data_IF_209313136899
#
_entry.id   IF_209313136899
#
_cell.length_a   1.000
_cell.length_b   1.000
_cell.length_c   1.000
_cell.angle_alpha   90.00
_cell.angle_beta   90.00
_cell.angle_gamma   90.00
#
_symmetry.space_group_name_H-M   'P 1'
#
loop_
_entity.id
_entity.type
_entity.pdbx_description
1 polymer ?
#
# COMPACT_ATOMS: atom_id res chain seq x y z
N UNK A 1 -38.34 -48.50 -91.20
CA UNK A 1 -37.58 -47.19 -90.90
C UNK A 1 -37.38 -47.76 -89.67
N UNK A 2 -35.97 -47.85 -89.31
CA UNK A 2 -35.54 -47.93 -87.65
C UNK A 2 -34.64 -46.86 -87.70
N UNK A 3 -34.85 -46.04 -86.41
CA UNK A 3 -34.41 -44.91 -86.04
C UNK A 3 -33.23 -45.56 -85.15
N UNK A 4 -31.86 -45.53 -84.73
CA UNK A 4 -31.16 -45.46 -83.50
C UNK A 4 -30.84 -44.31 -82.98
N UNK A 5 -31.73 -44.52 -81.83
CA UNK A 5 -31.10 -43.19 -81.19
C UNK A 5 -29.84 -44.02 -80.43
N UNK A 6 -28.65 -43.06 -80.28
CA UNK A 6 -27.45 -43.61 -79.67
C UNK A 6 -27.38 -42.56 -77.79
N UNK A 7 -27.46 -43.31 -76.93
CA UNK A 7 -27.22 -42.55 -76.11
C UNK A 7 -25.71 -42.30 -75.47
N UNK A 8 -24.88 -41.48 -75.69
CA UNK A 8 -23.86 -40.94 -75.58
C UNK A 8 -23.98 -41.03 -73.64
N UNK A 9 -23.62 -41.93 -72.82
CA UNK A 9 -23.18 -41.60 -71.33
C UNK A 9 -21.79 -40.85 -70.74
N UNK A 10 -22.17 -39.77 -70.56
CA UNK A 10 -20.73 -38.75 -70.28
C UNK A 10 -20.74 -39.09 -68.74
N UNK A 11 -19.35 -40.01 -68.43
CA UNK A 11 -19.01 -40.07 -66.91
C UNK A 11 -18.41 -39.02 -66.35
N UNK A 12 -18.77 -37.94 -65.21
CA UNK A 12 -18.02 -36.93 -65.02
C UNK A 12 -17.39 -37.81 -63.44
N UNK A 13 -16.00 -37.93 -63.75
CA UNK A 13 -15.39 -38.10 -63.16
C UNK A 13 -14.83 -36.95 -62.30
N UNK A 14 -15.35 -37.33 -61.22
CA UNK A 14 -15.19 -36.29 -59.84
C UNK A 14 -13.98 -36.83 -59.08
N UNK A 15 -12.93 -35.94 -59.16
CA UNK A 15 -12.00 -35.42 -58.50
C UNK A 15 -11.79 -35.12 -57.36
N UNK A 16 -12.43 -36.03 -56.39
CA UNK A 16 -12.30 -35.90 -54.62
C UNK A 16 -11.18 -35.45 -54.20
N UNK A 17 -10.77 -33.98 -53.76
CA UNK A 17 -10.06 -33.56 -53.57
C UNK A 17 -9.62 -34.30 -51.89
N UNK A 18 -8.94 -34.26 -51.60
CA UNK A 18 -8.32 -34.99 -50.08
C UNK A 18 -8.58 -33.59 -49.43
N UNK A 19 -9.41 -33.55 -49.03
CA UNK A 19 -9.68 -33.22 -47.86
C UNK A 19 -8.82 -33.07 -46.78
N UNK A 20 -7.63 -32.31 -46.50
CA UNK A 20 -6.50 -32.19 -45.24
C UNK A 20 -7.42 -31.44 -44.75
N UNK A 21 -7.38 -32.58 -42.89
CA UNK A 21 -8.24 -31.92 -42.22
C UNK A 21 -7.19 -31.26 -41.03
N UNK A 22 -7.79 -29.88 -40.90
CA UNK A 22 -6.58 -29.54 -40.25
C UNK A 22 -6.64 -30.13 -38.75
N UNK A 23 -5.92 -30.18 -38.04
CA UNK A 23 -5.71 -30.10 -36.66
C UNK A 23 -5.19 -29.38 -35.81
N UNK A 24 -6.32 -28.93 -35.07
CA UNK A 24 -5.74 -27.96 -33.70
C UNK A 24 -5.35 -28.48 -32.35
N UNK A 25 -4.25 -28.13 -31.78
CA UNK A 25 -4.02 -28.85 -30.75
C UNK A 25 -3.93 -27.21 -29.64
N UNK A 26 -4.98 -27.19 -28.36
CA UNK A 26 -4.44 -26.23 -27.88
C UNK A 26 -3.69 -26.71 -26.42
N UNK A 27 -3.11 -26.00 -25.51
CA UNK A 27 -1.95 -25.81 -24.91
C UNK A 27 -2.68 -24.90 -24.01
N UNK A 28 -3.08 -25.25 -22.73
CA UNK A 28 -3.33 -24.66 -21.34
C UNK A 28 -2.21 -23.85 -20.59
N UNK A 29 -1.77 -23.25 -20.52
CA UNK A 29 -0.48 -21.94 -19.84
C UNK A 29 -1.57 -21.15 -18.46
N UNK A 30 -1.38 -21.70 -17.01
CA UNK A 30 -1.61 -21.45 -16.06
C UNK A 30 -0.45 -20.59 -15.35
N UNK A 31 -0.62 -19.85 -14.38
CA UNK A 31 0.26 -19.14 -13.32
C UNK A 31 -0.42 -17.88 -12.52
N UNK A 32 0.04 -17.82 -11.18
CA UNK A 32 0.06 -17.11 -10.38
C UNK A 32 0.92 -16.06 -10.03
N UNK A 33 0.57 -14.51 -9.27
CA UNK A 33 1.21 -13.57 -8.64
C UNK A 33 0.89 -13.74 -7.16
N UNK A 34 1.69 -14.39 -6.26
CA UNK A 34 1.09 -13.70 -4.45
C UNK A 34 0.82 -12.39 -4.59
N UNK A 35 -0.13 -12.19 -3.95
CA UNK A 35 -0.27 -11.13 -2.93
C UNK A 35 1.04 -9.93 -2.37
N UNK A 36 1.81 -9.40 -2.30
CA UNK A 36 2.97 -8.41 -1.61
C UNK A 36 2.76 -7.49 -1.58
N UNK A 37 2.99 -6.84 -0.40
CA UNK A 37 3.55 -5.38 -0.03
C UNK A 37 4.84 -5.30 0.29
N UNK A 38 5.87 -4.24 0.24
CA UNK A 38 7.07 -3.96 0.86
C UNK A 38 7.12 -2.73 0.53
N UNK A 39 8.41 -1.71 1.23
CA UNK A 39 9.02 -0.93 1.31
C UNK A 39 9.97 -0.95 0.56
N UNK A 40 10.41 0.28 -0.15
CA UNK A 40 11.63 0.13 -1.33
C UNK A 40 12.75 1.20 0.01
N UNK A 41 13.73 0.16 -0.33
CA UNK A 41 14.94 1.07 0.58
C UNK A 41 15.02 0.92 2.11
N UNK A 42 14.95 -0.03 2.80
CA UNK A 42 14.90 -0.03 4.20
C UNK A 42 13.70 0.49 4.23
N UNK A 43 12.80 1.09 4.39
CA UNK A 43 11.28 1.39 5.05
C UNK A 43 11.76 2.15 5.83
N UNK A 44 12.31 3.10 6.17
CA UNK A 44 12.82 4.49 6.83
C UNK A 44 13.53 5.57 6.58
N UNK A 45 12.84 6.76 7.17
CA UNK A 45 12.73 8.01 6.72
C UNK A 45 13.04 8.68 8.38
N UNK A 46 13.44 9.64 8.35
CA UNK A 46 13.86 10.67 9.67
C UNK A 46 12.77 12.20 9.16
N UNK A 47 12.12 12.58 10.51
CA UNK A 47 11.58 13.82 10.36
C UNK A 47 12.40 14.63 11.24
N UNK A 48 13.18 15.59 11.07
CA UNK A 48 14.15 16.33 12.12
C UNK A 48 13.06 17.43 12.32
N UNK A 49 12.74 17.62 13.79
CA UNK A 49 11.79 18.79 13.99
C UNK A 49 12.97 19.68 14.08
N UNK A 50 13.84 20.20 14.50
CA UNK A 50 14.68 20.84 14.73
C UNK A 50 14.63 20.96 16.31
N UNK A 51 14.30 22.79 16.62
CA UNK A 51 14.05 23.35 18.03
C UNK A 51 12.65 23.17 18.22
N UNK A 52 12.06 22.37 19.19
CA UNK A 52 10.31 22.51 19.02
C UNK A 52 10.20 23.21 19.76
N UNK A 53 10.92 24.11 20.82
CA UNK A 53 10.22 25.27 21.88
C UNK A 53 10.31 26.58 21.66
N UNK A 54 9.71 27.40 21.51
CA UNK A 54 9.27 28.56 21.66
C UNK A 54 10.30 29.43 22.83
N UNK A 55 10.83 30.77 21.98
CA UNK A 55 11.38 31.63 23.11
C UNK A 55 11.03 31.90 24.66
N UNK A 56 9.53 31.63 24.74
CA UNK A 56 9.21 31.36 26.39
C UNK A 56 9.85 30.13 26.80
N UNK A 57 10.29 28.98 26.08
CA UNK A 57 9.85 27.98 26.57
C UNK A 57 9.03 26.77 26.91
N UNK A 58 7.89 27.33 25.96
CA UNK A 58 6.79 26.34 25.71
C UNK A 58 7.24 25.88 24.52
N UNK A 59 5.71 24.72 23.68
CA UNK A 59 5.80 23.47 22.93
C UNK A 59 5.63 24.66 21.56
N UNK A 60 6.62 24.94 20.23
CA UNK A 60 5.72 25.26 19.10
C UNK A 60 5.42 24.47 18.33
N UNK A 61 4.42 24.51 18.44
CA UNK A 61 3.05 23.30 17.66
C UNK A 61 3.69 23.02 16.12
N UNK A 62 3.73 24.95 16.12
CA UNK A 62 3.82 25.04 14.30
C UNK A 62 5.40 24.39 14.09
N UNK A 63 6.19 24.34 14.75
CA UNK A 63 7.59 23.83 14.25
C UNK A 63 7.56 21.95 13.95
N UNK A 64 6.86 21.47 15.48
CA UNK A 64 6.41 19.93 15.14
C UNK A 64 5.53 19.93 14.28
N UNK A 65 4.03 20.55 14.08
CA UNK A 65 3.31 20.20 12.89
C UNK A 65 3.63 20.44 11.71
N UNK A 66 5.04 21.18 11.18
CA UNK A 66 5.34 21.32 10.01
C UNK A 66 6.46 19.70 9.57
N UNK A 67 6.57 19.07 10.47
CA UNK A 67 7.33 17.76 10.47
C UNK A 67 6.82 16.53 9.42
N UNK A 68 7.65 16.77 8.26
CA UNK A 68 7.34 15.65 7.15
C UNK A 68 8.41 14.55 6.78
N UNK A 69 7.90 13.49 5.95
CA UNK A 69 8.94 12.14 5.82
C UNK A 69 8.04 11.74 4.32
N UNK A 70 9.18 11.19 3.64
CA UNK A 70 8.66 10.48 2.47
C UNK A 70 9.05 8.67 2.51
N UNK A 71 8.20 7.84 2.68
CA UNK A 71 9.19 6.46 2.49
C UNK A 71 8.19 5.99 1.01
N UNK A 72 8.96 5.13 0.14
CA UNK A 72 8.28 4.48 -0.96
C UNK A 72 8.48 3.16 -0.60
N UNK A 73 6.87 2.73 -1.17
CA UNK A 73 6.51 0.91 -1.12
C UNK A 73 5.62 1.13 -2.43
N UNK A 74 5.23 0.19 -2.32
CA UNK A 74 4.02 -0.80 -3.31
C UNK A 74 3.48 -1.93 -2.78
N UNK A 75 2.53 -2.35 -3.46
CA UNK A 75 1.39 -3.27 -2.99
C UNK A 75 0.86 -3.80 -4.45
N UNK A 76 1.03 -5.15 -4.35
CA UNK A 76 0.56 -5.95 -6.26
C UNK A 76 -1.11 -6.40 -5.28
N UNK A 77 -1.50 -6.70 -4.60
CA UNK A 77 -2.70 -6.70 -3.99
C UNK A 77 -3.84 -5.84 -4.15
N UNK A 78 -4.86 -6.40 -4.85
CA UNK A 78 -6.45 -5.14 -5.41
C UNK A 78 -6.71 -4.80 -3.66
N UNK A 79 -6.78 -6.25 -2.39
CA UNK A 79 -6.98 -5.43 -1.30
C UNK A 79 -6.56 -5.41 -0.23
N UNK A 80 -5.43 -4.54 -0.50
CA UNK A 80 -3.97 -4.25 0.17
C UNK A 80 -4.40 -3.30 1.61
N UNK A 81 -3.65 -3.28 2.66
CA UNK A 81 -4.33 -2.36 3.15
C UNK A 81 -3.09 -1.39 4.11
N UNK A 82 -3.46 -0.63 4.56
CA UNK A 82 -2.02 0.39 5.22
C UNK A 82 -2.59 0.95 6.46
N UNK A 83 -1.55 1.47 7.70
CA UNK A 83 -2.25 1.70 8.76
C UNK A 83 -0.84 2.44 9.37
N UNK A 84 -1.29 3.07 10.38
CA UNK A 84 0.20 4.19 11.09
C UNK A 84 -0.05 3.70 12.85
N UNK A 85 0.67 3.37 13.28
CA UNK A 85 0.90 3.60 14.74
C UNK A 85 2.01 5.03 15.35
N UNK A 86 1.79 5.46 16.05
CA UNK A 86 2.18 6.51 16.56
C UNK A 86 2.82 6.56 17.71
N UNK A 87 4.23 6.96 17.78
CA UNK A 87 5.01 6.90 19.79
C UNK A 87 4.93 8.78 20.07
N UNK A 88 4.54 9.00 21.44
CA UNK A 88 5.09 10.41 21.52
C UNK A 88 6.37 10.43 21.30
N UNK A 89 6.84 12.11 21.15
CA UNK A 89 8.25 12.26 21.28
C UNK A 89 8.33 12.71 22.91
N UNK A 90 8.92 11.76 23.42
CA UNK A 90 9.72 11.52 24.66
C UNK A 90 11.05 12.00 25.08
N UNK A 91 11.30 13.07 25.98
CA UNK A 91 12.32 13.26 26.53
C UNK A 91 12.69 12.57 27.67
N UNK A 92 13.61 12.11 28.25
CA UNK A 92 13.87 10.90 29.30
C UNK A 92 14.37 11.15 30.64
N UNK A 93 14.44 12.90 30.35
CA UNK A 93 14.37 13.71 31.73
C UNK A 93 12.98 13.50 32.77
N UNK A 94 13.02 13.95 33.98
CA UNK A 94 11.49 13.87 35.10
C UNK A 94 11.41 15.56 34.54
N UNK A 95 10.06 14.99 34.12
CA UNK A 95 8.70 16.20 34.23
C UNK A 95 8.47 16.82 35.81
N UNK A 96 8.01 17.84 35.90
CA UNK A 96 7.82 18.61 36.83
C UNK A 96 6.40 18.75 36.26
N UNK A 97 5.50 19.68 37.77
CA UNK A 97 4.07 20.21 37.21
C UNK A 97 4.12 21.59 36.89
N UNK A 98 5.57 21.82 36.40
CA UNK A 98 5.71 23.14 35.62
C UNK A 98 6.74 22.95 34.49
N UNK A 99 6.73 21.84 34.20
CA UNK A 99 7.32 21.28 33.15
C UNK A 99 7.34 19.80 32.31
N UNK A 100 6.86 19.90 31.07
CA UNK A 100 6.64 18.94 30.12
C UNK A 100 7.67 17.79 29.11
N UNK A 101 7.64 17.07 29.30
CA UNK A 101 8.71 16.12 28.94
C UNK A 101 8.40 15.23 27.93
N UNK A 102 6.85 15.33 27.26
CA UNK A 102 6.28 14.70 26.11
C UNK A 102 5.65 15.42 25.35
N UNK A 103 5.57 15.27 24.18
CA UNK A 103 4.91 15.85 23.21
C UNK A 103 4.04 14.93 22.27
N UNK A 104 2.70 14.91 22.33
CA UNK A 104 2.06 14.18 21.76
C UNK A 104 1.31 14.88 20.27
N UNK A 105 1.12 14.24 19.44
CA UNK A 105 0.76 14.65 17.91
C UNK A 105 -0.16 13.75 17.22
N UNK A 106 -0.43 14.26 16.24
CA UNK A 106 -1.57 13.17 15.32
C UNK A 106 -0.48 12.83 14.23
N UNK A 107 -0.09 11.47 13.58
CA UNK A 107 0.70 10.86 12.53
C UNK A 107 -0.44 10.80 11.27
N UNK A 108 -0.51 11.12 10.37
CA UNK A 108 -1.01 10.85 8.58
C UNK A 108 -0.17 10.02 7.99
N UNK A 109 -0.46 9.01 7.29
CA UNK A 109 0.52 8.44 6.11
C UNK A 109 -0.42 8.41 4.74
N UNK A 110 -0.09 9.36 4.04
CA UNK A 110 -0.83 9.50 2.62
C UNK A 110 -0.13 8.54 1.70
N UNK A 111 -1.21 7.53 1.16
CA UNK A 111 -0.48 6.94 -0.31
C UNK A 111 -1.94 6.95 -1.18
N UNK A 112 -1.44 7.55 -2.78
CA UNK A 112 -2.70 7.83 -3.58
C UNK A 112 -4.20 8.44 -2.29
N UNK A 113 -5.04 7.53 -2.54
CA UNK A 113 -6.31 8.29 -2.21
C UNK A 113 -6.34 7.44 -0.73
N UNK A 114 -5.26 6.54 0.16
CA UNK A 114 -5.49 6.39 1.14
C UNK A 114 -4.80 7.02 2.48
N UNK A 115 -4.97 7.59 3.19
CA UNK A 115 -5.09 8.46 4.32
C UNK A 115 -5.34 7.78 6.03
N UNK A 116 -4.55 6.70 6.38
CA UNK A 116 -4.58 6.46 7.91
C UNK A 116 -4.23 7.47 8.61
N UNK A 117 -4.60 7.68 9.96
CA UNK A 117 -4.30 8.37 10.68
C UNK A 117 -4.07 7.52 12.34
N UNK A 118 -3.15 7.90 13.11
CA UNK A 118 -3.13 7.70 14.27
C UNK A 118 -2.82 8.78 15.21
N UNK A 119 -3.47 9.16 16.44
CA UNK A 119 -2.77 9.86 17.59
C UNK A 119 -2.38 9.00 18.99
N UNK A 120 -0.91 9.81 19.19
CA UNK A 120 -0.47 9.21 19.90
C UNK A 120 -0.72 9.26 21.28
N UNK A 121 -1.62 9.72 21.73
CA UNK A 121 -2.61 9.48 23.05
C UNK A 121 -3.57 8.05 22.86
N UNK A 122 -3.43 7.51 21.77
CA UNK A 122 -4.56 6.66 21.62
C UNK A 122 -3.79 5.26 21.69
N UNK A 123 -4.02 4.55 22.14
CA UNK A 123 -4.02 2.94 22.59
C UNK A 123 -3.86 2.05 20.76
N UNK A 124 -2.42 1.73 20.59
CA UNK A 124 -2.50 0.99 19.28
C UNK A 124 -1.80 1.56 18.34
N UNK A 125 -2.12 0.94 17.22
CA UNK A 125 -2.62 1.34 15.73
C UNK A 125 -4.07 1.40 15.64
N UNK A 126 -3.93 2.97 14.35
CA UNK A 126 -4.63 3.89 13.98
C UNK A 126 -5.75 2.46 13.11
N UNK A 127 -6.68 3.18 12.56
CA UNK A 127 -7.14 2.36 11.97
C UNK A 127 -7.10 1.66 10.40
N UNK A 128 -7.01 0.42 10.45
CA UNK A 128 -6.74 -0.05 8.27
C UNK A 128 -7.62 0.40 7.47
N UNK A 129 -6.77 1.31 6.39
CA UNK A 129 -7.62 2.02 5.03
C UNK A 129 -6.53 1.25 4.25
N UNK A 130 -7.97 0.77 3.38
CA UNK A 130 -7.45 0.17 1.81
C UNK A 130 -6.12 1.12 1.04
N UNK A 131 -5.51 0.36 0.71
CA UNK A 131 -4.86 0.85 -0.38
C UNK A 131 -4.80 0.71 -1.64
N UNK A 132 -5.15 -0.70 -2.11
CA UNK A 132 -5.18 -1.90 -3.34
C UNK A 132 -3.63 -1.98 -3.71
N UNK A 133 -4.06 -1.83 -5.23
CA UNK A 133 -2.50 -1.60 -6.27
C UNK A 133 -1.74 -0.29 -6.12
N UNK A 134 -0.97 -0.38 -5.61
CA UNK A 134 -0.25 0.71 -5.30
C UNK A 134 1.32 0.59 -5.42
N UNK A 135 1.96 1.80 -6.15
CA UNK A 135 3.57 2.00 -5.93
C UNK A 135 4.29 3.26 -6.02
N UNK A 136 4.36 3.81 -5.25
CA UNK A 136 5.11 5.31 -4.98
C UNK A 136 5.46 5.24 -3.80
N UNK A 137 4.97 7.31 -3.94
CA UNK A 137 4.88 7.66 -2.23
C UNK A 137 4.28 7.57 -0.96
N UNK A 138 4.90 7.81 0.03
CA UNK A 138 3.81 7.61 1.05
C UNK A 138 4.49 9.08 1.79
N UNK A 139 3.84 9.81 1.87
CA UNK A 139 3.33 11.15 2.61
C UNK A 139 3.54 10.77 4.04
N UNK A 140 4.43 11.07 4.84
CA UNK A 140 4.11 10.77 6.63
C UNK A 140 4.15 12.34 6.89
N UNK A 141 2.75 12.83 7.71
CA UNK A 141 2.95 13.98 8.37
C UNK A 141 2.50 13.83 9.39
N UNK A 142 2.58 14.80 10.13
CA UNK A 142 2.37 15.48 11.72
C UNK A 142 1.69 16.14 11.92
N UNK A 143 0.99 16.51 12.66
CA UNK A 143 -0.63 17.83 13.13
C UNK A 143 -0.66 17.41 14.59
N UNK A 144 -1.40 18.02 14.94
CA UNK A 144 -2.16 18.49 16.02
C UNK A 144 -1.19 18.10 17.35
N UNK A 145 0.71 18.40 17.04
CA UNK A 145 1.02 18.67 18.48
C UNK A 145 0.51 19.52 19.59
N UNK A 146 0.67 18.67 20.67
CA UNK A 146 0.52 19.68 22.09
C UNK A 146 1.28 18.88 23.16
N UNK A 147 1.49 19.41 24.15
CA UNK A 147 1.90 19.00 25.31
C UNK A 147 1.08 18.79 26.71
N UNK A 148 1.35 18.18 27.75
CA UNK A 148 0.32 17.29 28.42
C UNK A 148 -0.39 18.33 29.21
N UNK A 149 0.68 19.06 29.72
CA UNK A 149 -0.14 20.29 30.50
C UNK A 149 0.32 21.70 30.26
N UNK A 150 0.73 21.97 28.49
CA UNK A 150 1.13 23.12 28.42
C UNK A 150 1.68 23.95 28.91
N UNK A 151 2.35 23.26 30.13
CA UNK A 151 3.71 23.84 30.64
C UNK A 151 5.25 23.71 29.64
N UNK A 152 6.04 24.40 30.69
CA UNK A 152 7.47 24.65 29.76
C UNK A 152 8.04 23.45 29.20
N UNK A 153 8.56 22.93 28.05
CA UNK A 153 9.24 22.13 27.76
C UNK A 153 10.55 21.75 28.63
N UNK A 154 10.90 20.33 28.68
CA UNK A 154 12.48 20.06 29.46
C UNK A 154 13.29 20.47 28.76
N UNK A 155 14.26 20.91 28.76
CA UNK A 155 15.57 20.90 27.87
C UNK A 155 16.24 19.60 27.19
N UNK A 156 16.41 18.71 26.57
CA UNK A 156 17.22 17.77 26.00
C UNK A 156 16.44 17.32 24.73
N UNK A 157 16.97 15.78 24.36
CA UNK A 157 16.02 15.66 23.22
C UNK A 157 14.78 14.86 23.39
N UNK A 158 14.42 15.33 22.25
CA UNK A 158 12.77 14.21 22.28
C UNK A 158 12.68 13.02 21.05
N UNK A 159 12.55 12.05 21.56
CA UNK A 159 12.68 10.86 20.65
C UNK A 159 11.06 10.42 20.37
N UNK A 160 10.48 10.14 19.70
CA UNK A 160 9.25 9.36 19.16
C UNK A 160 9.71 8.46 17.84
N UNK A 161 8.64 8.04 17.49
CA UNK A 161 8.69 6.90 16.04
C UNK A 161 7.11 7.46 15.38
N UNK A 162 6.84 7.09 14.57
CA UNK A 162 5.90 6.52 12.98
C UNK A 162 6.17 5.03 12.49
N UNK A 163 5.46 4.38 12.80
CA UNK A 163 5.12 2.98 12.21
C UNK A 163 3.86 3.41 10.99
N UNK A 164 4.42 3.15 10.01
CA UNK A 164 3.65 2.74 8.62
C UNK A 164 3.62 1.27 8.08
N UNK A 165 2.55 0.65 8.34
CA UNK A 165 2.18 -1.12 7.73
C UNK A 165 1.40 -0.91 6.30
N UNK A 166 2.12 -2.00 5.60
CA UNK A 166 1.57 -2.09 3.95
C UNK A 166 1.38 -3.45 4.52
N UNK A 167 -0.54 -4.02 4.55
CA UNK A 167 -0.13 -5.22 4.36
C UNK A 167 -0.96 -6.08 2.90
N UNK A 168 -0.85 -7.17 2.57
CA UNK A 168 -1.43 -7.60 1.69
C UNK A 168 -2.40 -8.37 1.90
N UNK A 169 -3.71 -8.48 1.24
CA UNK A 169 -4.42 -9.11 1.98
C UNK A 169 -4.86 -10.58 1.37
N UNK A 170 -4.38 -11.46 2.71
CA UNK A 170 -4.21 -12.70 2.89
C UNK A 170 -5.49 -13.50 2.58
N UNK A 171 -6.38 -13.14 2.36
CA UNK A 171 -7.50 -13.44 2.09
C UNK A 171 -7.83 -14.29 0.76
N UNK A 172 -7.01 -14.35 -0.60
CA UNK A 172 -6.96 -14.67 -1.31
C UNK A 172 -6.28 -16.55 -1.01
N UNK A 173 -7.40 -16.99 -0.22
CA UNK A 173 -6.79 -18.35 -0.45
C UNK A 173 -7.15 -19.41 -1.74
N UNK A 174 -6.42 -18.46 -2.46
CA UNK A 174 -6.72 -19.28 -4.20
C UNK A 174 -6.51 -21.04 -3.92
N UNK A 175 -7.90 -21.63 -4.35
CA UNK A 175 -8.00 -22.89 -4.42
C UNK A 175 -6.92 -23.38 -6.30
N UNK A 176 -6.69 -23.77 -6.42
CA UNK A 176 -5.63 -24.10 -7.83
C UNK A 176 -6.85 -24.62 -8.54
N UNK A 177 -6.83 -23.84 -9.58
CA UNK A 177 -7.92 -24.77 -10.45
C UNK A 177 -7.66 -26.04 -10.54
N UNK A 178 -8.98 -26.72 -10.19
CA UNK A 178 -9.23 -28.14 -10.36
C UNK A 178 -9.43 -28.32 -11.87
N UNK A 179 -8.27 -28.62 -12.51
CA UNK A 179 -8.37 -29.55 -13.83
C UNK A 179 -9.85 -29.93 -13.77
N UNK A 180 -10.13 -30.02 -15.57
CA UNK A 180 -11.50 -30.38 -16.00
C UNK A 180 -10.98 -32.14 -15.63
#
# INVERSE_FOLDING_TARGET
MNKLALFAAAAAAATAAPAFAQATGEVDVDGYVDDRCQFAILGHAIIDLGEISDDDGSLDEAAVDAGTATLQGWCNGSASTMWVEAFPLINTAVASPSFDNRVDYRATATAGNAAPVDDTTDAGAGAEVPVGLFNGDILVDISNSSSPNNALMVAGDYVGSIVVTLAPNTSFGGEPPTAP
#
